data_IF_266309218720
#
_entry.id   IF_266309218720
#
_cell.length_a   1.000
_cell.length_b   1.000
_cell.length_c   1.000
_cell.angle_alpha   90.00
_cell.angle_beta   90.00
_cell.angle_gamma   90.00
#
_symmetry.space_group_name_H-M   'P 1'
#
loop_
_entity.id
_entity.type
_entity.pdbx_description
1 polymer ?
#
# COMPACT_ATOMS: atom_id res chain seq x y z
N UNK A 1 -16.05 3.94 17.24
CA UNK A 1 -16.50 3.70 16.57
C UNK A 1 -17.21 2.59 16.97
N UNK A 2 -18.54 2.80 16.81
CA UNK A 2 -20.08 1.50 17.35
C UNK A 2 -20.28 0.80 16.36
N UNK A 3 -20.55 -0.43 17.13
CA UNK A 3 -20.84 -1.54 16.17
C UNK A 3 -21.66 -1.81 14.97
N UNK A 4 -22.65 -0.71 14.70
CA UNK A 4 -23.29 -0.10 13.68
C UNK A 4 -22.53 0.32 12.57
N UNK A 5 -21.48 0.81 13.06
CA UNK A 5 -20.45 1.60 11.89
C UNK A 5 -19.61 1.01 11.40
N UNK A 6 -19.40 -0.45 12.07
CA UNK A 6 -18.66 -1.51 11.59
C UNK A 6 -19.34 -2.43 10.63
N UNK A 7 -20.36 -3.09 10.91
CA UNK A 7 -21.02 -3.83 10.19
C UNK A 7 -21.41 -2.58 9.13
N UNK A 8 -21.64 -1.66 9.07
CA UNK A 8 -21.65 -0.67 7.65
C UNK A 8 -20.40 -0.82 6.78
N UNK A 9 -19.17 -0.77 7.85
CA UNK A 9 -17.72 -1.33 6.62
C UNK A 9 -17.70 -2.75 6.47
N UNK A 10 -18.64 -3.60 6.47
CA UNK A 10 -18.49 -4.91 6.51
C UNK A 10 -17.89 -6.18 7.29
N UNK A 11 -17.16 -5.36 8.76
CA UNK A 11 -16.73 -6.40 9.32
C UNK A 11 -18.05 -7.25 10.56
N UNK A 12 -17.26 -8.17 10.54
CA UNK A 12 -18.30 -9.43 10.86
C UNK A 12 -18.00 -9.63 12.28
N UNK A 13 -19.01 -9.01 13.25
CA UNK A 13 -19.21 -9.48 14.34
C UNK A 13 -19.29 -10.32 15.41
N UNK A 14 -19.76 -11.28 14.53
CA UNK A 14 -20.59 -12.55 14.76
C UNK A 14 -19.10 -13.67 15.52
N UNK A 15 -19.18 -13.87 16.35
CA UNK A 15 -18.17 -14.92 16.93
C UNK A 15 -17.85 -16.05 16.25
N UNK A 16 -16.63 -16.38 16.06
CA UNK A 16 -16.27 -17.62 14.91
C UNK A 16 -16.39 -18.88 16.22
N UNK A 17 -17.19 -20.36 15.61
CA UNK A 17 -17.26 -20.87 16.18
C UNK A 17 -16.63 -21.83 16.35
N UNK A 18 -15.87 -21.95 16.99
CA UNK A 18 -14.53 -22.93 17.64
C UNK A 18 -14.09 -24.29 17.47
N UNK A 19 -15.09 -24.55 16.82
CA UNK A 19 -15.29 -26.17 16.77
C UNK A 19 -15.33 -26.38 15.00
N UNK A 20 -15.04 -25.19 14.59
CA UNK A 20 -14.92 -25.22 12.98
C UNK A 20 -13.14 -25.64 12.55
N UNK A 21 -12.83 -26.58 12.13
CA UNK A 21 -11.45 -26.43 11.50
C UNK A 21 -11.26 -25.39 10.47
N UNK A 22 -10.81 -24.09 10.67
CA UNK A 22 -11.14 -22.87 10.03
C UNK A 22 -10.12 -22.88 8.64
N UNK A 23 -9.13 -23.96 8.84
CA UNK A 23 -8.37 -23.89 7.27
C UNK A 23 -9.19 -24.63 6.56
N UNK A 24 -9.92 -25.66 7.10
CA UNK A 24 -10.38 -26.29 5.89
C UNK A 24 -12.06 -25.96 5.18
N UNK A 25 -12.36 -25.20 6.26
CA UNK A 25 -13.30 -23.99 5.75
C UNK A 25 -13.50 -23.00 5.00
N UNK A 26 -11.88 -22.12 5.36
CA UNK A 26 -11.55 -21.36 4.03
C UNK A 26 -10.98 -22.05 2.96
N UNK A 27 -10.22 -23.03 2.59
CA UNK A 27 -10.23 -23.63 1.71
C UNK A 27 -10.92 -24.28 0.62
N UNK A 28 -12.35 -24.72 1.89
CA UNK A 28 -13.42 -24.84 0.67
C UNK A 28 -14.01 -23.68 0.06
N UNK A 29 -14.68 -22.60 1.00
CA UNK A 29 -15.13 -21.37 0.62
C UNK A 29 -14.34 -20.86 -0.45
N UNK A 30 -12.68 -20.72 -0.52
CA UNK A 30 -11.92 -20.05 -1.55
C UNK A 30 -12.11 -21.08 -3.02
N UNK A 31 -12.15 -22.76 -2.66
CA UNK A 31 -12.37 -23.09 -4.03
C UNK A 31 -13.92 -22.82 -4.61
N UNK A 32 -14.81 -22.77 -3.85
CA UNK A 32 -16.16 -22.42 -4.17
C UNK A 32 -16.40 -21.18 -4.85
N UNK A 33 -15.86 -20.01 -3.86
CA UNK A 33 -15.72 -18.60 -5.01
C UNK A 33 -14.93 -18.21 -5.52
N UNK A 34 -14.00 -19.01 -6.72
CA UNK A 34 -13.07 -18.85 -6.70
C UNK A 34 -12.25 -17.53 -6.57
N UNK A 35 -11.73 -17.85 -5.30
CA UNK A 35 -11.19 -16.70 -4.42
C UNK A 35 -9.52 -17.05 -4.41
N UNK A 36 -8.65 -15.94 -4.16
CA UNK A 36 -7.37 -15.98 -4.26
C UNK A 36 -7.11 -15.38 -2.80
N UNK A 37 -6.28 -15.85 -1.57
CA UNK A 37 -5.53 -15.36 -0.60
C UNK A 37 -4.31 -14.90 -0.68
N UNK A 38 -4.24 -13.48 -0.88
CA UNK A 38 -2.78 -12.47 -0.88
C UNK A 38 -2.18 -11.98 0.16
N UNK A 39 -1.10 -12.99 0.90
CA UNK A 39 -0.53 -12.66 2.30
C UNK A 39 0.77 -11.68 1.96
N UNK A 40 0.72 -10.56 2.42
CA UNK A 40 1.74 -9.75 2.80
C UNK A 40 2.58 -10.68 3.83
N UNK A 41 4.07 -10.32 3.98
CA UNK A 41 5.12 -11.24 4.74
C UNK A 41 5.24 -10.54 5.96
N UNK A 42 4.48 -9.62 6.36
CA UNK A 42 4.48 -9.01 7.86
C UNK A 42 3.43 -9.62 8.64
N UNK A 43 2.46 -10.54 7.85
CA UNK A 43 1.18 -11.54 8.28
C UNK A 43 1.83 -12.36 9.36
N UNK A 44 0.70 -13.00 10.24
CA UNK A 44 1.10 -13.98 11.85
C UNK A 44 1.59 -15.30 10.51
N UNK A 45 2.27 -16.03 11.11
CA UNK A 45 2.46 -17.50 10.55
C UNK A 45 0.87 -18.32 9.87
N UNK A 46 0.16 -18.05 10.74
CA UNK A 46 -1.46 -18.35 10.79
C UNK A 46 -2.03 -18.04 9.00
N UNK A 47 -1.78 -17.23 8.80
CA UNK A 47 -2.25 -16.02 7.78
C UNK A 47 -1.43 -16.57 6.73
N UNK A 48 0.01 -16.16 6.90
CA UNK A 48 0.89 -17.41 5.80
C UNK A 48 0.42 -18.26 5.13
N UNK A 49 0.33 -19.12 6.15
CA UNK A 49 -0.03 -20.65 5.69
C UNK A 49 -1.29 -20.98 4.80
N UNK A 50 -2.23 -20.08 4.93
CA UNK A 50 -3.28 -20.17 3.85
C UNK A 50 -3.61 -19.53 2.61
N UNK A 51 -2.31 -18.63 3.03
CA UNK A 51 -2.04 -17.68 1.37
C UNK A 51 -1.47 -18.78 0.56
N UNK A 52 -2.15 -18.17 -0.73
CA UNK A 52 -1.82 -18.89 -2.32
C UNK A 52 -0.59 -18.06 -2.94
N UNK A 53 -0.08 -17.21 -2.23
CA UNK A 53 1.28 -16.27 -2.33
C UNK A 53 1.56 -14.99 -1.31
N UNK A 54 2.68 -15.57 -1.06
CA UNK A 54 3.22 -14.17 -0.18
C UNK A 54 4.49 -13.47 -1.02
N UNK A 55 4.25 -12.19 -0.71
CA UNK A 55 5.33 -11.30 -0.90
C UNK A 55 5.07 -9.70 -0.65
N UNK A 56 5.77 -9.07 -1.08
CA UNK A 56 5.66 -7.54 -0.57
C UNK A 56 4.52 -7.09 -1.22
N UNK A 57 4.31 -5.47 -0.79
CA UNK A 57 3.03 -4.67 -1.98
C UNK A 57 2.94 -4.46 -3.26
N UNK A 58 4.48 -4.94 -3.81
CA UNK A 58 4.61 -4.65 -5.35
C UNK A 58 4.46 -6.24 -5.64
N UNK A 59 4.87 -6.78 -5.17
CA UNK A 59 4.73 -8.49 -5.60
C UNK A 59 3.31 -9.36 -5.49
N UNK A 60 3.06 -8.70 -4.07
CA UNK A 60 1.35 -8.83 -4.25
C UNK A 60 -0.06 -8.25 -5.48
N UNK A 61 0.74 -6.95 -5.63
CA UNK A 61 0.07 -5.51 -6.90
C UNK A 61 0.17 -6.74 -8.13
N UNK A 62 1.16 -7.74 -8.51
CA UNK A 62 1.80 -7.87 -9.83
C UNK A 62 0.35 -9.03 -9.82
N UNK A 63 1.12 -10.03 -8.55
CA UNK A 63 -0.36 -11.16 -8.76
C UNK A 63 -1.30 -11.24 -8.79
N UNK A 64 -1.75 -9.97 -8.26
CA UNK A 64 -3.28 -9.85 -8.01
C UNK A 64 -3.70 -9.30 -9.40
N UNK A 65 -2.54 -8.55 -10.47
CA UNK A 65 -3.15 -8.56 -11.62
C UNK A 65 -3.38 -9.96 -12.75
N UNK A 66 -3.03 -10.77 -12.48
CA UNK A 66 -1.99 -11.89 -13.09
C UNK A 66 -3.15 -12.89 -13.00
N UNK A 67 -4.29 -12.88 -11.67
CA UNK A 67 -5.16 -14.26 -11.26
C UNK A 67 -6.17 -14.16 -12.28
N UNK A 68 -6.60 -15.45 -12.43
CA UNK A 68 -7.61 -15.87 -12.85
C UNK A 68 -9.08 -15.45 -11.81
N UNK A 69 -8.65 -15.77 -10.80
CA UNK A 69 -9.89 -15.47 -9.23
C UNK A 69 -11.13 -13.99 -9.57
N UNK A 70 -11.85 -14.37 -9.36
CA UNK A 70 -13.09 -13.25 -9.27
C UNK A 70 -12.95 -12.82 -7.64
N UNK A 71 -12.03 -13.14 -7.12
CA UNK A 71 -12.42 -12.39 -5.39
C UNK A 71 -10.63 -12.79 -5.24
N UNK A 72 -10.29 -11.62 -4.69
CA UNK A 72 -9.01 -11.35 -3.81
C UNK A 72 -9.52 -10.95 -2.59
N UNK A 73 -8.67 -12.05 -1.87
CA UNK A 73 -8.45 -11.83 -0.45
C UNK A 73 -7.14 -11.15 -0.21
N UNK A 74 -6.87 -9.68 0.19
CA UNK A 74 -5.69 -9.11 0.66
C UNK A 74 -5.50 -8.83 2.36
N UNK A 75 -5.22 -10.17 2.36
CA UNK A 75 -4.37 -9.72 3.94
C UNK A 75 -3.07 -8.66 4.02
N UNK A 76 -3.34 -7.80 4.26
CA UNK A 76 -2.65 -6.49 4.51
C UNK A 76 -3.43 -5.14 4.74
N UNK A 77 -2.62 -4.33 4.72
CA UNK A 77 -2.65 -2.68 4.97
C UNK A 77 -3.70 -2.28 3.75
N UNK A 78 -4.61 -1.19 4.56
CA UNK A 78 -5.64 -1.11 3.66
C UNK A 78 -5.13 -0.27 1.94
N UNK A 79 -4.38 0.25 1.68
CA UNK A 79 -3.94 0.33 0.49
C UNK A 79 -3.45 -0.37 -0.23
N UNK A 80 -3.15 -1.40 0.18
CA UNK A 80 -2.15 -3.03 -0.71
C UNK A 80 -4.14 -3.01 -1.66
N UNK A 81 -4.80 -3.50 -0.53
CA UNK A 81 -6.44 -3.50 -1.22
C UNK A 81 -6.76 -2.68 -2.24
N UNK A 82 -6.40 -1.44 -1.57
CA UNK A 82 -6.57 -0.35 -3.30
C UNK A 82 -6.05 -0.66 -3.99
N UNK A 83 -4.65 -0.69 -4.56
CA UNK A 83 -3.53 -0.77 -5.44
C UNK A 83 -3.79 -1.99 -6.13
N UNK A 84 -4.82 -3.82 -5.30
CA UNK A 84 -5.08 -4.14 -5.89
C UNK A 84 -6.57 -3.88 -7.08
N UNK A 85 -7.35 -3.20 -6.14
CA UNK A 85 -8.43 -2.87 -6.70
C UNK A 85 -8.39 -1.78 -7.58
N UNK A 86 -7.66 -1.27 -7.80
CA UNK A 86 -7.00 -0.14 -8.96
C UNK A 86 -6.39 -1.24 -10.20
N UNK A 87 -6.10 -2.28 -9.68
CA UNK A 87 -4.90 -2.72 -11.31
C UNK A 87 -6.29 -4.09 -11.67
N UNK A 88 -7.13 -4.25 -10.94
CA UNK A 88 -7.91 -5.42 -11.07
C UNK A 88 -9.62 -4.89 -11.04
N UNK A 89 -9.95 -4.00 -11.47
CA UNK A 89 -12.01 -3.13 -11.42
C UNK A 89 -12.75 -3.87 -11.58
N UNK A 90 -12.81 -5.30 -12.24
CA UNK A 90 -13.80 -6.27 -12.75
C UNK A 90 -13.93 -7.02 -11.08
N UNK A 91 -12.87 -7.60 -10.68
CA UNK A 91 -12.47 -8.30 -9.43
C UNK A 91 -12.83 -7.48 -8.15
N UNK A 92 -13.71 -8.30 -7.54
CA UNK A 92 -13.87 -8.37 -5.78
C UNK A 92 -12.77 -8.14 -5.14
N UNK A 93 -12.22 -7.25 -4.39
CA UNK A 93 -11.22 -7.35 -3.20
C UNK A 93 -11.84 -6.96 -1.97
N UNK A 94 -11.41 -7.84 -0.80
CA UNK A 94 -11.70 -8.13 0.34
C UNK A 94 -10.25 -7.72 1.47
N UNK A 95 -10.74 -6.74 2.12
CA UNK A 95 -9.66 -6.88 3.09
C UNK A 95 -10.55 -6.99 4.30
N UNK A 96 -9.58 -7.80 4.79
CA UNK A 96 -10.16 -8.91 6.05
C UNK A 96 -10.47 -7.94 7.54
N UNK A 97 -9.40 -6.69 7.36
CA UNK A 97 -9.23 -5.96 8.71
C UNK A 97 -9.26 -4.52 8.02
N UNK A 98 -10.31 -3.99 8.07
CA UNK A 98 -10.37 -2.57 7.50
C UNK A 98 -9.58 -1.53 8.51
N UNK A 99 -9.05 -1.91 9.84
CA UNK A 99 -8.17 -1.27 10.68
C UNK A 99 -6.90 -1.19 10.23
N UNK A 100 -6.70 -2.45 9.45
CA UNK A 100 -5.10 -2.57 9.10
C UNK A 100 -4.49 -1.33 8.21
N UNK A 101 -4.21 -0.31 9.48
CA UNK A 101 -3.98 1.23 8.54
C UNK A 101 -1.98 1.12 8.43
N UNK A 102 -1.30 1.86 7.90
CA UNK A 102 -0.54 2.21 7.54
C UNK A 102 -0.03 3.63 7.82
N UNK A 103 0.59 3.75 9.11
CA UNK A 103 1.11 5.84 9.24
C UNK A 103 1.91 6.82 8.10
N UNK A 104 2.25 5.71 7.28
CA UNK A 104 2.87 6.10 6.25
C UNK A 104 1.89 6.86 5.58
N UNK A 105 0.85 5.85 4.70
CA UNK A 105 -0.10 5.93 4.00
C UNK A 105 -0.89 7.15 4.42
N UNK A 106 -1.12 7.49 6.16
CA UNK A 106 -1.62 8.26 6.54
C UNK A 106 -1.51 9.57 7.00
N UNK A 107 -0.01 9.39 6.46
CA UNK A 107 1.07 11.22 6.86
C UNK A 107 0.59 11.70 5.62
N UNK A 108 0.49 11.06 4.01
CA UNK A 108 -0.73 11.95 3.28
C UNK A 108 -1.71 12.29 2.95
N UNK A 109 -2.62 12.99 3.72
CA UNK A 109 -3.74 12.83 3.55
C UNK A 109 -4.24 13.60 2.26
N UNK A 110 -4.97 12.80 1.55
CA UNK A 110 -5.42 13.00 0.12
C UNK A 110 -5.84 14.49 -0.30
N UNK A 111 -6.52 15.33 0.62
CA UNK A 111 -7.10 16.51 0.13
C UNK A 111 -6.13 17.43 -0.03
N UNK A 112 -5.16 17.35 0.81
CA UNK A 112 -3.71 17.92 1.21
C UNK A 112 -2.85 17.70 -0.03
N UNK A 113 -2.70 16.66 -0.18
CA UNK A 113 -1.68 16.29 -1.06
C UNK A 113 -2.31 17.01 -2.47
N UNK A 114 -3.70 17.11 -3.21
CA UNK A 114 -4.40 17.24 -4.22
C UNK A 114 -3.94 18.89 -4.13
N UNK A 115 -3.87 19.43 -3.30
CA UNK A 115 -3.98 20.91 -2.95
C UNK A 115 -2.59 21.40 -3.51
N UNK A 116 -1.25 20.46 -3.38
CA UNK A 116 0.18 20.86 -3.10
C UNK A 116 0.36 20.33 -4.84
N UNK A 117 -0.23 19.04 -5.08
CA UNK A 117 0.10 19.06 -6.51
C UNK A 117 -0.38 20.13 -7.57
N UNK A 118 -2.04 20.94 -7.25
CA UNK A 118 -2.44 21.88 -7.94
C UNK A 118 -1.56 23.35 -7.61
N UNK A 119 -0.91 23.53 -6.82
CA UNK A 119 0.04 24.46 -6.76
C UNK A 119 1.62 24.20 -7.85
N UNK A 120 1.69 23.02 -7.93
CA UNK A 120 2.95 22.54 -8.94
C UNK A 120 1.91 21.99 -10.29
N UNK A 121 1.27 22.92 -10.79
CA UNK A 121 0.95 22.05 -12.37
C UNK A 121 2.38 21.49 -13.41
N UNK A 122 3.35 22.44 -13.01
CA UNK A 122 4.46 22.11 -13.95
C UNK A 122 5.08 21.18 -13.87
N UNK A 123 5.03 20.19 -12.77
CA UNK A 123 5.69 19.10 -11.84
C UNK A 123 4.70 17.58 -12.22
N UNK A 124 5.70 16.48 -12.81
CA UNK A 124 5.55 15.35 -12.43
C UNK A 124 5.30 14.56 -10.99
N UNK A 125 3.95 14.16 -10.98
CA UNK A 125 3.74 13.72 -9.41
C UNK A 125 4.01 11.94 -9.26
N UNK A 126 5.64 12.05 -8.96
CA UNK A 126 5.65 10.72 -7.99
C UNK A 126 5.06 10.31 -7.09
N UNK A 127 3.96 9.14 -6.68
CA UNK A 127 3.68 8.75 -5.35
C UNK A 127 4.73 7.14 -5.05
N UNK A 128 4.52 6.68 -3.92
CA UNK A 128 5.07 6.07 -2.89
C UNK A 128 3.90 4.87 -3.16
N UNK A 129 3.91 3.73 -3.30
CA UNK A 129 2.98 2.42 -3.08
C UNK A 129 1.95 2.61 -1.53
N UNK A 130 2.79 2.71 -0.84
CA UNK A 130 2.04 2.82 0.29
C UNK A 130 1.37 4.40 0.56
N UNK A 131 0.03 4.67 -0.42
CA UNK A 131 -0.65 5.67 -0.56
C UNK A 131 -1.76 5.27 -0.67
N UNK A 132 -3.11 6.53 -0.37
CA UNK A 132 -4.75 5.47 -0.23
C UNK A 132 -4.60 5.70 -2.20
N UNK A 133 -5.89 5.33 -2.37
CA UNK A 133 -6.34 5.21 -4.12
C UNK A 133 -6.63 6.77 -4.27
N UNK A 134 -6.86 7.70 -3.33
CA UNK A 134 -7.03 8.92 -3.46
C UNK A 134 -6.10 9.88 -4.16
N UNK A 135 -5.18 9.46 -3.45
CA UNK A 135 -3.45 9.93 -3.23
C UNK A 135 -3.41 9.52 -4.97
N UNK A 136 -3.66 8.19 -5.38
CA UNK A 136 -2.87 7.74 -6.78
C UNK A 136 -3.57 8.16 -7.86
N UNK A 137 -4.99 8.78 -7.32
CA UNK A 137 -6.02 9.33 -8.01
C UNK A 137 -5.17 10.83 -9.06
N UNK A 138 -4.29 11.31 -8.23
CA UNK A 138 -3.64 12.66 -8.60
C UNK A 138 -2.65 12.55 -8.98
N UNK A 139 -1.36 11.29 -9.18
CA UNK A 139 -0.60 10.38 -9.34
C UNK A 139 -0.57 10.38 -10.86
N UNK A 140 1.02 10.27 -11.35
CA UNK A 140 1.30 10.08 -12.76
C UNK A 140 1.95 8.88 -12.81
N UNK A 141 2.78 8.51 -11.75
CA UNK A 141 3.32 7.18 -11.46
C UNK A 141 3.55 6.81 -9.84
N UNK A 142 3.81 5.79 -9.78
CA UNK A 142 3.64 4.97 -8.37
C UNK A 142 4.65 4.09 -8.29
N UNK A 143 5.64 4.11 -7.58
CA UNK A 143 6.81 4.07 -7.24
C UNK A 143 7.36 3.10 -5.92
N UNK A 144 8.33 2.21 -6.02
CA UNK A 144 8.74 1.60 -4.73
C UNK A 144 10.04 1.77 -4.34
N UNK A 145 10.71 1.46 -2.95
CA UNK A 145 12.69 1.92 -2.89
C UNK A 145 13.08 1.16 -3.71
N UNK A 146 12.76 -0.41 -4.51
CA UNK A 146 13.32 -0.79 -5.26
C UNK A 146 13.80 -0.37 -6.93
N UNK A 147 12.78 0.75 -6.94
CA UNK A 147 12.30 1.54 -8.60
C UNK A 147 12.76 2.63 -8.50
N UNK A 148 12.47 3.11 -7.47
CA UNK A 148 12.33 4.50 -7.45
C UNK A 148 13.41 5.40 -8.11
N UNK A 149 14.66 4.76 -8.28
CA UNK A 149 15.73 5.75 -8.56
C UNK A 149 15.62 5.46 -10.11
N UNK A 150 15.39 4.22 -10.78
CA UNK A 150 15.12 4.50 -12.32
C UNK A 150 14.34 5.17 -12.57
N UNK A 151 13.06 5.03 -12.21
CA UNK A 151 11.86 5.69 -12.81
C UNK A 151 12.18 7.51 -12.88
N UNK A 152 13.02 8.04 -11.27
CA UNK A 152 13.56 9.28 -11.56
C UNK A 152 14.92 9.57 -12.54
N UNK A 153 15.62 8.62 -12.87
CA UNK A 153 16.27 8.54 -14.01
C UNK A 153 16.00 8.80 -15.55
N UNK A 154 14.89 7.90 -15.57
CA UNK A 154 14.18 7.98 -16.73
C UNK A 154 13.78 9.23 -17.41
N UNK A 155 13.08 10.00 -16.45
CA UNK A 155 12.89 11.39 -16.93
C UNK A 155 14.08 12.29 -17.12
N UNK A 156 13.17 13.07 -18.69
CA UNK A 156 14.35 14.49 -18.65
C UNK A 156 15.25 15.06 -17.63
N UNK A 157 16.15 15.25 -17.71
CA UNK A 157 17.04 16.37 -16.54
C UNK A 157 16.03 17.98 -16.35
N UNK A 158 15.50 18.35 -17.17
CA UNK A 158 15.00 19.53 -16.99
C UNK A 158 13.79 19.45 -16.77
N UNK A 159 12.98 17.93 -16.80
CA UNK A 159 11.75 18.03 -16.45
C UNK A 159 11.31 18.22 -14.32
N UNK A 160 10.85 18.59 -14.30
CA UNK A 160 10.52 18.86 -12.80
C UNK A 160 9.85 17.95 -12.14
N UNK A 161 9.75 17.36 -11.45
CA UNK A 161 9.29 16.04 -10.56
C UNK A 161 8.59 16.36 -9.18
N UNK A 162 7.80 16.43 -9.06
CA UNK A 162 7.34 15.91 -7.30
C UNK A 162 7.40 14.81 -7.30
N UNK A 163 8.42 14.23 -6.21
CA UNK A 163 8.42 13.20 -5.77
C UNK A 163 8.04 12.97 -4.38
N UNK A 164 6.45 12.70 -4.64
CA UNK A 164 5.90 12.71 -3.13
C UNK A 164 6.33 11.25 -2.47
N UNK A 165 7.60 11.37 -1.78
CA UNK A 165 7.96 9.99 -0.99
C UNK A 165 7.66 10.38 -0.03
N UNK A 166 6.77 9.69 0.80
CA UNK A 166 6.26 9.67 2.26
C UNK A 166 7.36 9.32 3.09
N UNK A 167 8.38 9.12 2.69
CA UNK A 167 9.53 8.94 3.40
C UNK A 167 10.70 9.94 2.59
N UNK A 168 10.28 11.36 3.70
CA UNK A 168 11.55 12.42 3.56
C UNK A 168 12.63 11.57 3.06
N UNK A 169 13.39 10.97 3.74
CA UNK A 169 14.43 10.59 3.52
C UNK A 169 14.93 9.72 2.37
N UNK A 170 14.10 9.15 1.60
CA UNK A 170 14.51 8.27 0.59
C UNK A 170 14.40 9.26 -0.53
N UNK A 171 13.61 10.21 -0.14
CA UNK A 171 13.57 11.19 -1.54
C UNK A 171 14.60 12.23 -1.18
N UNK A 172 15.05 12.68 -0.28
CA UNK A 172 16.87 13.02 0.15
C UNK A 172 17.49 12.14 -0.63
N UNK A 173 17.60 11.17 -0.54
CA UNK A 173 18.33 10.22 -1.09
C UNK A 173 18.14 10.17 -2.23
N UNK A 174 17.71 10.27 -3.37
CA UNK A 174 17.69 9.68 -4.52
C UNK A 174 17.47 11.05 -4.97
N UNK A 175 17.34 12.64 -4.56
CA UNK A 175 18.04 13.84 -4.88
C UNK A 175 19.19 13.73 -4.99
N UNK A 176 20.00 12.84 -4.12
CA UNK A 176 21.87 13.04 -3.74
C UNK A 176 21.89 12.47 -4.74
N UNK A 177 21.74 11.30 -5.12
CA UNK A 177 22.05 9.94 -6.11
C UNK A 177 21.90 10.53 -7.57
N UNK A 178 20.99 11.40 -7.59
CA UNK A 178 20.53 11.38 -9.41
C UNK A 178 21.13 13.13 -9.32
N UNK A 179 21.88 13.32 -8.48
CA UNK A 179 21.72 15.17 -8.68
C UNK A 179 20.17 15.77 -9.44
N UNK A 180 19.57 15.53 -8.91
CA UNK A 180 18.18 16.11 -9.06
C UNK A 180 17.53 17.16 -7.99
N UNK A 181 16.46 17.67 -8.34
CA UNK A 181 16.41 18.80 -7.11
C UNK A 181 14.73 18.86 -7.10
N UNK A 182 13.98 17.70 -6.55
CA UNK A 182 12.71 17.29 -6.74
C UNK A 182 12.30 18.00 -5.49
N UNK A 183 10.61 18.38 -5.92
CA UNK A 183 10.00 18.62 -4.87
C UNK A 183 9.59 17.67 -3.96
N UNK A 184 9.37 17.72 -2.45
CA UNK A 184 9.21 16.18 -1.68
C UNK A 184 8.04 16.48 -0.63
N UNK A 185 6.45 15.82 -0.71
CA UNK A 185 6.35 16.04 0.34
C UNK A 185 6.72 15.85 1.68
N UNK A 186 6.01 16.27 2.64
CA UNK A 186 6.51 16.65 4.09
C UNK A 186 5.93 15.19 5.11
N UNK A 187 6.00 14.56 4.43
CA UNK A 187 5.38 13.11 4.67
C UNK A 187 6.51 11.85 6.05
N UNK A 188 6.34 11.42 6.62
CA UNK A 188 6.74 10.33 7.36
C UNK A 188 6.53 8.93 7.96
N UNK A 189 7.31 7.86 7.70
CA UNK A 189 7.06 6.70 8.92
C UNK A 189 8.07 6.75 9.89
N UNK A 190 6.27 6.71 10.90
CA UNK A 190 7.20 6.78 12.06
C UNK A 190 8.14 5.76 13.10
N UNK A 191 8.07 4.61 12.22
CA UNK A 191 9.03 3.30 12.15
C UNK A 191 10.32 3.53 12.14
N UNK A 192 10.31 4.52 10.47
CA UNK A 192 12.07 4.67 10.23
C UNK A 192 12.07 6.03 11.15
N UNK A 193 12.03 6.93 11.44
CA UNK A 193 11.97 7.88 12.47
C UNK A 193 12.63 7.40 13.56
N UNK A 194 11.75 6.68 14.16
CA UNK A 194 12.23 6.14 15.04
C UNK A 194 13.71 5.46 15.34
N UNK A 195 14.23 4.62 14.58
CA UNK A 195 15.28 3.80 13.73
C UNK A 195 16.14 4.80 13.40
N UNK A 196 15.92 5.96 13.31
CA UNK A 196 16.81 7.55 12.94
C UNK A 196 17.40 8.05 13.95
N UNK A 197 16.47 8.05 14.93
CA UNK A 197 16.62 9.17 16.37
C UNK A 197 17.36 8.18 16.96
N UNK A 198 17.37 6.19 17.11
CA UNK A 198 18.06 5.53 17.95
C UNK A 198 19.70 5.55 17.43
N UNK A 199 19.87 5.81 16.58
CA UNK A 199 21.44 5.13 15.64
C UNK A 199 22.00 6.87 15.78
N UNK A 200 20.98 8.20 16.09
CA UNK A 200 21.94 9.27 16.30
C UNK A 200 22.23 9.46 17.89
N UNK A 201 21.46 8.45 18.82
CA UNK A 201 21.47 8.51 20.14
C UNK A 201 22.89 7.32 20.38
N UNK A 202 22.81 6.14 19.70
CA UNK A 202 24.08 5.68 19.88
C UNK A 202 25.48 6.05 19.27
N UNK A 203 25.73 6.94 18.46
CA UNK A 203 27.01 7.73 18.06
C UNK A 203 27.01 9.12 18.64
#
# INVERSE_FOLDING_TARGET
>A
MNKEEWLKKGYVTEPVDKTLDLKAEIDKLRKEKNAVILGHYYQADEIQEIADFIGDSLALAQWAAKTDADIIVMCGVHFMGETAKILCPDKKVLIPDFNAGCSLADSCPADKFSQFVKEHPDHTVISYVNTSAAVKAVTDVVVTSTNAKQIVESFAKEQKSNFSVLIKSLGNYINSITNRNMLLWDGACHVHEKFFLLRKLSN
#
